data_IF_633391171397
#
_entry.id   IF_633391171397
#
_cell.length_a   1.000
_cell.length_b   1.000
_cell.length_c   1.000
_cell.angle_alpha   90.00
_cell.angle_beta   90.00
_cell.angle_gamma   90.00
#
_symmetry.space_group_name_H-M   'P 1'
#
loop_
_entity.id
_entity.type
_entity.pdbx_description
1 polymer ?
#
# COMPACT_ATOMS: atom_id res chain seq x y z
N UNK A 1 7.93 16.73 6.42
CA UNK A 1 9.56 16.89 6.52
C UNK A 1 10.08 17.60 4.96
N UNK A 2 10.58 18.26 4.81
CA UNK A 2 11.36 19.41 3.47
C UNK A 2 12.69 19.10 3.45
N UNK A 3 13.10 18.74 2.51
CA UNK A 3 14.98 18.25 2.23
C UNK A 3 15.43 19.75 2.66
N UNK A 4 16.57 19.65 2.93
CA UNK A 4 17.55 20.42 3.65
C UNK A 4 18.38 21.05 2.29
N UNK A 5 18.35 20.89 1.15
CA UNK A 5 18.51 21.18 0.04
C UNK A 5 17.59 21.75 -0.85
N UNK A 6 16.46 21.81 -0.17
CA UNK A 6 15.21 22.82 -1.24
C UNK A 6 15.64 24.09 -0.65
N UNK A 7 15.90 25.05 -1.32
CA UNK A 7 16.25 26.30 -1.20
C UNK A 7 15.09 27.06 -1.07
N UNK A 8 14.05 26.88 -2.05
CA UNK A 8 12.90 27.49 -2.24
C UNK A 8 11.64 26.58 -2.02
N UNK A 9 11.52 25.76 -0.27
CA UNK A 9 10.63 25.34 -0.27
C UNK A 9 9.18 25.73 -0.19
N UNK A 10 8.08 24.82 -0.32
CA UNK A 10 6.75 25.37 0.08
C UNK A 10 6.84 25.79 1.68
N UNK A 11 5.88 26.92 1.53
CA UNK A 11 5.41 27.49 3.17
C UNK A 11 3.97 26.79 3.86
N UNK A 12 3.22 25.95 2.86
CA UNK A 12 2.41 25.35 3.17
C UNK A 12 1.47 26.42 4.08
N UNK A 13 1.54 27.35 3.97
CA UNK A 13 1.23 28.76 5.00
C UNK A 13 -0.64 29.02 4.71
N UNK A 14 -1.22 28.26 4.04
CA UNK A 14 -2.75 27.89 4.21
C UNK A 14 -3.33 26.52 4.45
N UNK A 15 -2.36 25.75 5.02
CA UNK A 15 -2.70 23.90 5.10
C UNK A 15 -2.15 23.78 6.29
N UNK A 16 -3.08 22.78 7.35
CA UNK A 16 -2.77 22.19 8.59
C UNK A 16 -1.12 21.33 8.03
N UNK A 17 -0.13 22.24 8.41
CA UNK A 17 1.21 21.20 7.85
C UNK A 17 2.20 21.77 9.30
N UNK A 18 2.94 20.96 9.78
CA UNK A 18 4.29 21.47 10.24
C UNK A 18 5.22 21.00 9.40
N UNK A 19 6.25 21.76 9.29
CA UNK A 19 7.35 21.20 8.28
C UNK A 19 8.53 21.57 9.22
N UNK A 20 9.26 20.12 9.06
CA UNK A 20 11.11 20.15 9.44
C UNK A 20 11.22 20.19 8.73
N UNK A 21 12.75 20.99 8.55
CA UNK A 21 14.01 20.60 7.49
C UNK A 21 15.21 19.51 7.96
N UNK A 22 15.37 18.87 7.01
CA UNK A 22 16.21 17.48 7.31
C UNK A 22 16.39 17.11 5.72
N UNK A 23 17.64 16.76 5.73
CA UNK A 23 18.36 15.82 4.60
C UNK A 23 17.27 14.61 4.47
N UNK A 24 16.57 14.42 2.81
CA UNK A 24 15.91 13.15 2.76
C UNK A 24 16.56 12.49 1.69
N UNK A 25 16.61 11.46 1.93
CA UNK A 25 16.91 10.19 0.59
C UNK A 25 16.68 10.44 -0.44
N UNK A 26 15.25 10.57 -0.40
CA UNK A 26 15.25 11.00 -2.25
C UNK A 26 13.48 12.00 -1.97
N UNK A 27 13.52 13.11 -2.93
CA UNK A 27 12.41 13.95 -3.21
C UNK A 27 12.66 15.09 -2.29
N UNK A 28 11.89 15.77 -2.05
CA UNK A 28 12.16 17.46 -1.70
C UNK A 28 11.27 17.59 -0.36
N UNK A 29 10.06 16.65 -0.66
CA UNK A 29 8.85 16.65 0.80
C UNK A 29 8.17 15.47 1.22
N UNK A 30 8.79 15.08 2.12
CA UNK A 30 8.47 13.33 2.63
C UNK A 30 7.60 13.48 4.04
N UNK A 31 6.68 12.51 3.81
CA UNK A 31 5.97 11.84 5.18
C UNK A 31 6.75 10.91 6.05
N UNK A 32 7.30 11.12 7.58
CA UNK A 32 8.11 9.99 8.30
C UNK A 32 6.76 9.75 9.09
N UNK A 33 6.76 8.18 9.24
CA UNK A 33 5.81 7.65 10.21
C UNK A 33 6.71 6.41 11.02
N UNK A 34 6.88 7.19 12.32
CA UNK A 34 7.88 5.80 13.23
C UNK A 34 9.28 6.14 13.00
N UNK A 35 9.93 7.07 11.78
CA UNK A 35 11.50 7.63 11.79
C UNK A 35 11.02 6.47 10.12
N UNK A 36 10.40 5.69 9.58
CA UNK A 36 10.29 5.25 8.55
C UNK A 36 9.93 6.44 7.29
N UNK A 37 10.00 6.66 5.98
CA UNK A 37 9.63 7.36 5.22
C UNK A 37 8.91 6.85 4.43
N UNK A 38 7.45 6.99 4.32
CA UNK A 38 6.64 5.95 4.23
C UNK A 38 6.21 6.95 2.28
N UNK A 39 6.20 8.07 2.39
CA UNK A 39 5.81 8.71 1.20
C UNK A 39 6.84 9.68 0.91
N UNK A 40 7.03 10.42 -0.74
CA UNK A 40 7.80 11.19 -0.90
C UNK A 40 7.47 11.72 -1.96
N UNK A 41 7.30 13.31 -1.90
CA UNK A 41 7.44 14.56 -3.27
C UNK A 41 8.21 14.56 -3.70
N UNK A 42 8.71 14.68 -5.01
CA UNK A 42 9.82 15.46 -6.00
C UNK A 42 9.37 16.61 -6.38
N UNK A 43 10.00 17.87 -6.20
CA UNK A 43 9.40 19.10 -6.50
C UNK A 43 10.15 19.37 -8.15
N UNK A 44 9.75 20.14 -9.19
CA UNK A 44 10.63 19.53 -10.48
C UNK A 44 9.92 20.93 -11.49
N UNK A 45 10.54 21.66 -11.19
CA UNK A 45 10.41 23.00 -12.75
C UNK A 45 9.96 22.35 -14.42
N UNK A 46 9.48 22.72 -14.98
CA UNK A 46 9.79 22.27 -16.30
C UNK A 46 11.17 21.93 -16.96
N UNK A 47 11.80 23.10 -16.86
CA UNK A 47 13.39 23.25 -16.99
C UNK A 47 13.74 22.02 -16.43
N UNK A 48 14.17 21.95 -15.29
CA UNK A 48 14.60 20.64 -14.48
C UNK A 48 13.77 19.21 -15.01
N UNK A 49 13.00 18.82 -15.25
CA UNK A 49 11.87 18.23 -15.47
C UNK A 49 12.60 17.79 -17.12
N UNK A 50 12.76 18.53 -18.06
CA UNK A 50 13.67 18.36 -19.14
C UNK A 50 14.94 18.26 -19.49
N UNK A 51 15.58 19.01 -18.01
CA UNK A 51 17.08 18.55 -18.30
C UNK A 51 17.23 17.52 -17.82
N UNK A 52 16.57 16.83 -16.71
CA UNK A 52 17.12 15.82 -16.44
C UNK A 52 16.70 14.67 -16.95
N UNK A 53 15.56 14.68 -17.29
CA UNK A 53 15.44 14.00 -18.69
C UNK A 53 15.99 13.23 -20.12
N UNK A 54 16.41 14.53 -20.35
CA UNK A 54 17.42 15.01 -22.24
C UNK A 54 18.90 14.10 -20.84
N UNK A 55 19.11 14.30 -19.81
CA UNK A 55 20.53 13.43 -19.44
C UNK A 55 20.44 12.31 -19.07
N UNK A 56 19.46 11.83 -18.90
CA UNK A 56 18.71 10.70 -18.51
C UNK A 56 18.92 10.48 -16.61
N UNK A 57 19.10 11.68 -15.85
CA UNK A 57 19.43 11.58 -14.79
C UNK A 57 17.90 11.33 -13.73
N UNK A 58 17.26 11.66 -14.43
CA UNK A 58 15.40 11.68 -14.15
C UNK A 58 15.16 10.05 -13.79
N UNK A 59 15.63 8.99 -14.58
CA UNK A 59 15.72 7.86 -14.30
C UNK A 59 16.17 7.25 -12.92
N UNK A 60 17.60 7.60 -12.64
CA UNK A 60 17.57 7.70 -10.64
C UNK A 60 16.57 7.46 -10.14
N UNK A 61 16.52 9.52 -10.09
CA UNK A 61 15.27 9.64 -8.88
C UNK A 61 14.47 8.94 -9.31
N UNK A 62 13.55 8.36 -10.27
CA UNK A 62 12.65 8.05 -10.68
C UNK A 62 12.53 6.59 -9.79
N UNK A 63 13.60 5.68 -9.97
CA UNK A 63 14.01 4.64 -9.38
C UNK A 63 14.09 4.81 -7.55
N UNK A 64 14.86 5.63 -7.27
CA UNK A 64 14.91 6.00 -5.54
C UNK A 64 13.06 6.36 -5.25
N UNK A 65 12.93 6.84 -6.04
CA UNK A 65 11.19 7.09 -5.46
C UNK A 65 10.58 6.23 -5.41
N UNK A 66 10.47 5.09 -6.57
CA UNK A 66 9.80 3.92 -6.35
C UNK A 66 10.24 2.91 -5.68
N UNK A 67 11.18 2.96 -5.16
CA UNK A 67 10.95 1.95 -3.78
C UNK A 67 10.63 2.21 -2.29
N UNK A 68 9.89 3.40 -2.84
CA UNK A 68 9.02 4.14 -1.27
C UNK A 68 7.44 3.54 -1.75
N UNK A 69 6.59 3.62 -0.39
CA UNK A 69 5.12 2.81 -0.49
C UNK A 69 4.53 4.10 -1.37
N UNK A 70 4.58 4.96 -1.38
CA UNK A 70 4.14 6.16 -2.03
C UNK A 70 5.00 7.34 -2.32
N UNK A 71 5.12 7.52 -3.66
CA UNK A 71 6.03 8.64 -4.20
C UNK A 71 5.52 9.14 -5.66
N UNK A 72 5.62 10.42 -6.05
CA UNK A 72 5.40 11.43 -7.09
C UNK A 72 6.19 12.41 -7.26
N UNK A 73 6.02 12.79 -8.44
CA UNK A 73 6.86 14.01 -8.89
C UNK A 73 5.76 15.21 -9.29
N UNK A 74 6.00 15.86 -8.89
CA UNK A 74 5.16 17.03 -9.01
C UNK A 74 5.59 18.34 -9.96
N UNK A 75 5.06 18.62 -11.13
CA UNK A 75 5.77 19.25 -11.67
C UNK A 75 5.04 20.70 -11.86
N UNK A 76 5.61 21.75 -11.70
CA UNK A 76 5.31 23.62 -11.71
C UNK A 76 5.13 24.05 -13.07
N UNK A 77 4.25 23.27 -14.04
CA UNK A 77 4.06 24.16 -15.31
C UNK A 77 2.90 23.12 -15.74
N UNK A 78 2.63 23.63 -16.93
CA UNK A 78 1.38 22.48 -17.56
C UNK A 78 2.30 21.38 -18.86
N UNK A 79 1.09 20.85 -18.80
CA UNK A 79 2.13 19.65 -19.76
C UNK A 79 1.98 20.29 -21.48
N UNK A 80 0.96 21.18 -21.56
CA UNK A 80 1.06 22.00 -22.66
C UNK A 80 2.27 22.92 -23.42
N UNK A 81 2.78 23.26 -22.20
CA UNK A 81 4.62 24.00 -22.03
C UNK A 81 5.51 22.92 -23.19
N UNK A 82 5.68 21.92 -22.87
CA UNK A 82 6.24 20.98 -23.15
C UNK A 82 6.48 20.82 -24.95
N UNK A 83 5.41 21.85 -25.36
CA UNK A 83 4.97 21.49 -26.99
C UNK A 83 5.05 23.34 -27.33
N UNK A 84 6.31 23.95 -26.25
CA UNK A 84 6.36 25.57 -26.90
C UNK A 84 8.36 25.31 -26.68
N UNK A 85 8.80 24.35 -26.17
CA UNK A 85 9.98 24.48 -26.28
C UNK A 85 10.66 24.58 -27.54
N UNK A 86 11.78 25.56 -27.79
CA UNK A 86 12.35 25.62 -28.59
C UNK A 86 13.75 25.40 -28.57
N UNK A 87 14.62 24.56 -27.43
CA UNK A 87 15.86 23.90 -27.50
C UNK A 87 15.95 22.49 -27.21
N UNK A 88 14.76 21.89 -27.32
CA UNK A 88 14.76 20.56 -27.03
C UNK A 88 13.62 20.09 -28.17
N UNK A 89 13.38 19.15 -28.45
CA UNK A 89 12.03 19.02 -29.22
C UNK A 89 11.14 18.08 -28.99
N UNK A 90 9.99 18.71 -28.91
CA UNK A 90 8.98 18.41 -27.74
C UNK A 90 8.56 16.79 -28.15
N UNK A 91 8.73 16.36 -29.20
CA UNK A 91 8.13 14.83 -28.98
C UNK A 91 9.36 14.07 -28.50
N UNK A 92 10.65 14.50 -28.32
CA UNK A 92 11.80 13.76 -27.44
C UNK A 92 11.83 13.78 -26.37
N UNK A 93 10.83 14.85 -25.61
CA UNK A 93 9.80 14.67 -24.08
C UNK A 93 9.06 13.91 -24.06
N UNK A 94 7.89 14.16 -25.06
CA UNK A 94 7.01 13.30 -24.50
C UNK A 94 7.09 11.87 -24.74
N UNK A 95 7.69 11.59 -25.66
CA UNK A 95 8.35 10.32 -25.67
C UNK A 95 8.65 9.42 -24.28
N UNK A 96 9.57 10.48 -24.02
CA UNK A 96 10.32 9.89 -22.57
C UNK A 96 9.73 10.30 -21.07
N UNK A 97 8.61 11.05 -21.35
CA UNK A 97 7.62 11.19 -20.18
C UNK A 97 7.07 9.63 -20.38
N UNK A 98 6.36 9.35 -21.19
CA UNK A 98 5.75 8.36 -21.26
C UNK A 98 6.53 6.68 -21.05
N UNK A 99 7.68 6.94 -21.40
CA UNK A 99 8.54 5.63 -21.18
C UNK A 99 8.51 5.74 -20.01
N UNK A 100 8.90 6.56 -19.14
CA UNK A 100 9.42 6.67 -17.59
C UNK A 100 8.01 6.36 -16.89
N UNK A 101 6.68 6.86 -17.41
CA UNK A 101 5.71 6.06 -16.62
C UNK A 101 5.79 4.84 -16.96
N UNK A 102 5.66 4.50 -17.96
CA UNK A 102 5.37 2.88 -18.35
C UNK A 102 6.37 2.09 -17.35
N UNK A 103 7.48 2.46 -17.43
CA UNK A 103 8.77 1.80 -16.47
C UNK A 103 8.31 1.87 -14.94
N UNK A 104 8.28 2.95 -14.24
CA UNK A 104 7.90 2.84 -13.09
C UNK A 104 6.22 3.74 -12.40
N UNK A 105 5.35 3.14 -13.03
CA UNK A 105 3.91 3.36 -13.46
C UNK A 105 3.48 3.44 -11.48
N UNK A 106 4.35 2.99 -10.75
CA UNK A 106 4.16 3.43 -8.89
C UNK A 106 4.45 4.63 -9.04
N UNK A 107 5.16 5.52 -9.68
CA UNK A 107 5.76 7.04 -9.64
C UNK A 107 4.80 8.51 -10.53
N UNK A 108 3.48 8.59 -10.11
CA UNK A 108 2.85 9.28 -11.30
C UNK A 108 3.73 10.70 -11.29
N UNK A 109 3.90 11.41 -12.49
CA UNK A 109 3.89 12.64 -12.67
C UNK A 109 3.15 13.53 -12.70
N UNK A 110 2.82 14.73 -11.69
CA UNK A 110 2.24 15.11 -12.22
C UNK A 110 2.26 16.73 -12.78
N UNK A 111 1.67 17.70 -13.68
CA UNK A 111 1.50 18.74 -14.25
C UNK A 111 0.84 19.58 -13.39
N UNK A 112 0.81 20.56 -12.58
CA UNK A 112 0.51 21.52 -11.56
C UNK A 112 0.06 23.30 -11.80
N UNK A 113 0.60 23.18 -13.60
CA UNK A 113 0.64 24.28 -14.08
C UNK A 113 1.49 25.75 -13.14
N UNK A 114 1.12 25.99 -11.70
CA UNK A 114 1.73 26.64 -10.90
C UNK A 114 1.95 26.24 -9.63
N UNK A 115 3.35 27.07 -8.93
CA UNK A 115 3.24 26.81 -7.74
C UNK A 115 2.61 26.54 -6.56
N UNK A 116 2.04 27.44 -6.87
CA UNK A 116 0.91 27.05 -5.98
C UNK A 116 -0.15 26.05 -5.50
N UNK A 117 -0.32 25.78 -7.07
CA UNK A 117 -1.19 24.18 -7.04
C UNK A 117 -0.35 23.00 -7.23
N UNK A 118 0.73 23.38 -7.30
CA UNK A 118 2.13 22.10 -6.97
C UNK A 118 2.21 21.96 -5.22
N UNK A 119 2.36 22.75 -4.53
CA UNK A 119 2.18 22.92 -2.89
C UNK A 119 0.90 22.50 -2.11
N UNK A 120 -0.72 22.66 -2.81
CA UNK A 120 -1.74 22.46 -2.92
C UNK A 120 -1.70 20.80 -3.21
N UNK A 121 -1.34 20.50 -4.09
CA UNK A 121 -1.53 19.10 -4.49
C UNK A 121 -0.31 18.25 -3.89
N UNK A 122 0.78 18.48 -3.00
CA UNK A 122 2.19 18.06 -2.40
C UNK A 122 1.42 18.10 -1.12
N UNK A 123 0.87 18.56 -0.54
CA UNK A 123 0.02 18.71 0.59
C UNK A 123 -0.72 17.45 0.69
N UNK A 124 -1.83 18.01 -0.47
CA UNK A 124 -2.76 16.58 -0.48
C UNK A 124 -2.73 15.05 -0.48
N UNK A 125 -1.43 14.96 -1.11
CA UNK A 125 -0.86 13.55 -1.76
C UNK A 125 -0.21 12.95 -0.30
N UNK A 126 0.82 13.92 0.27
CA UNK A 126 1.54 13.43 1.64
C UNK A 126 -0.01 13.23 2.55
N UNK A 127 -1.01 13.97 2.79
CA UNK A 127 -2.23 13.92 4.34
C UNK A 127 -3.04 12.58 3.56
N UNK A 128 -2.80 12.20 2.50
CA UNK A 128 -3.68 11.23 1.78
C UNK A 128 -2.56 10.07 2.44
N UNK A 129 -0.98 10.21 1.92
CA UNK A 129 -0.56 9.26 2.15
C UNK A 129 -0.49 9.05 3.46
N UNK A 130 -0.54 9.91 4.67
CA UNK A 130 -0.71 9.78 5.99
C UNK A 130 -2.31 9.07 6.72
N UNK A 131 -3.18 9.34 5.42
CA UNK A 131 -4.49 8.66 6.23
C UNK A 131 -4.68 7.51 5.56
N UNK A 132 -3.62 6.95 4.46
CA UNK A 132 -3.58 5.44 3.93
C UNK A 132 -2.74 4.59 5.31
N UNK A 133 -1.51 5.54 5.34
CA UNK A 133 -0.28 4.37 6.24
C UNK A 133 -1.34 4.79 7.66
N UNK A 134 -1.94 5.51 8.21
CA UNK A 134 -2.78 5.14 9.68
C UNK A 134 -3.74 4.32 9.59
N UNK A 135 -4.41 3.85 8.52
CA UNK A 135 -5.42 2.78 8.26
C UNK A 135 -4.88 1.76 7.72
N UNK A 136 -3.96 1.68 7.08
CA UNK A 136 -3.48 -0.12 6.60
C UNK A 136 -2.35 -0.28 7.50
N UNK A 137 -1.62 0.43 7.94
CA UNK A 137 -0.99 -0.29 9.55
C UNK A 137 -1.88 -0.56 10.34
N UNK A 138 -2.97 0.46 10.69
CA UNK A 138 -3.60 -0.23 11.52
C UNK A 138 -4.83 -1.53 10.96
N UNK A 139 -4.85 -1.75 9.64
CA UNK A 139 -5.56 -2.77 9.27
C UNK A 139 -4.74 -4.08 9.23
N UNK A 140 -3.61 -3.79 8.66
CA UNK A 140 -2.49 -5.38 8.64
C UNK A 140 -1.84 -5.07 10.07
N UNK A 141 -1.65 -4.27 10.75
CA UNK A 141 -2.08 -4.82 12.26
C UNK A 141 -3.38 -5.62 12.76
N UNK A 142 -4.13 -4.84 12.57
CA UNK A 142 -5.90 -5.58 12.85
C UNK A 142 -5.56 -7.03 12.23
N UNK A 143 -4.97 -6.92 10.72
CA UNK A 143 -5.44 -8.48 10.30
C UNK A 143 -4.15 -9.24 10.55
N UNK A 144 -3.12 -8.91 11.02
CA UNK A 144 -1.84 -9.24 11.63
C UNK A 144 -2.95 -10.00 13.38
N UNK A 145 -3.31 -9.18 14.07
CA UNK A 145 -4.01 -9.20 15.43
C UNK A 145 -4.58 -10.33 15.42
N UNK A 146 -5.87 -10.32 14.52
CA UNK A 146 -6.91 -11.32 14.38
C UNK A 146 -6.01 -12.73 13.76
N UNK A 147 -4.87 -12.67 12.88
CA UNK A 147 -4.51 -13.68 12.73
C UNK A 147 -3.12 -14.38 14.14
N UNK A 148 -3.15 -13.26 14.87
CA UNK A 148 -2.37 -13.41 16.52
C UNK A 148 -2.98 -13.69 17.44
N UNK A 149 -4.23 -13.19 17.72
CA UNK A 149 -5.72 -13.98 18.65
C UNK A 149 -5.58 -15.05 17.97
N UNK A 150 -5.50 -16.41 18.86
CA UNK A 150 -5.87 -17.44 18.63
C UNK A 150 -7.64 -17.26 18.69
N UNK A 151 -8.00 -17.82 17.33
CA UNK A 151 -9.73 -17.70 17.67
C UNK A 151 -9.98 -18.38 18.75
N UNK A 152 -10.88 -17.98 19.36
CA UNK A 152 -11.51 -19.05 20.44
C UNK A 152 -11.81 -19.91 20.05
N UNK A 153 -11.12 -20.85 20.32
CA UNK A 153 -10.95 -22.21 19.87
C UNK A 153 -12.50 -22.85 19.34
N UNK A 154 -12.48 -22.66 18.10
CA UNK A 154 -13.58 -23.03 17.19
C UNK A 154 -13.54 -24.27 16.81
N UNK A 155 -12.19 -24.70 17.02
CA UNK A 155 -12.50 -26.18 16.34
C UNK A 155 -12.59 -27.55 17.44
N UNK A 156 -13.87 -26.98 18.38
CA UNK A 156 -15.29 -27.71 18.83
C UNK A 156 -16.44 -27.11 18.09
N UNK A 157 -15.89 -27.82 16.89
CA UNK A 157 -16.98 -27.89 16.04
C UNK A 157 -18.04 -29.44 16.54
N UNK A 158 -18.48 -29.76 17.45
CA UNK A 158 -19.54 -30.73 17.93
C UNK A 158 -20.14 -31.47 16.79
N UNK A 159 -18.48 -31.99 15.80
CA UNK A 159 -19.02 -33.27 14.98
C UNK A 159 -19.90 -34.12 16.40
N UNK A 160 -21.18 -34.44 16.22
CA UNK A 160 -21.89 -35.80 17.04
C UNK A 160 -20.58 -37.04 16.33
N UNK A 161 -20.69 -37.73 17.34
CA UNK A 161 -19.73 -39.07 17.48
C UNK A 161 -20.17 -39.73 15.36
N UNK A 162 -18.44 -39.49 15.54
CA UNK A 162 -18.28 -40.33 14.26
C UNK A 162 -19.50 -41.86 13.84
N UNK A 163 -19.73 -42.19 12.93
CA UNK A 163 -20.01 -43.95 12.94
C UNK A 163 -18.96 -44.52 13.72
N UNK A 164 -17.60 -44.22 13.40
CA UNK A 164 -16.65 -45.20 13.98
C UNK A 164 -16.58 -45.53 15.50
N UNK A 165 -16.85 -43.97 16.33
CA UNK A 165 -16.74 -43.74 17.53
C UNK A 165 -18.58 -45.21 18.29
N UNK A 166 -19.32 -44.24 17.39
CA UNK A 166 -20.88 -45.26 18.09
C UNK A 166 -20.88 -46.80 17.71
N UNK A 167 -20.05 -47.15 16.86
CA UNK A 167 -19.90 -48.60 16.64
C UNK A 167 -18.78 -49.28 17.05
N UNK A 168 -17.75 -48.44 17.69
CA UNK A 168 -16.92 -49.07 18.98
C UNK A 168 -17.91 -49.10 20.26
N UNK A 169 -17.87 -48.10 20.69
CA UNK A 169 -18.98 -48.13 22.20
C UNK A 169 -20.23 -49.19 21.97
N UNK A 170 -20.76 -49.36 20.91
CA UNK A 170 -21.76 -50.26 20.78
C UNK A 170 -21.06 -51.77 21.19
N UNK A 171 -19.94 -51.67 20.56
CA UNK A 171 -19.52 -53.46 20.71
C UNK A 171 -19.39 -53.55 22.18
N UNK A 172 -18.35 -52.41 22.34
CA UNK A 172 -17.85 -52.48 23.96
C UNK A 172 -19.15 -52.81 25.34
N UNK A 173 -20.46 -52.21 24.59
CA UNK A 173 -21.54 -52.50 25.36
C UNK A 173 -22.27 -53.73 25.02
N UNK A 174 -21.46 -54.77 24.21
CA UNK A 174 -22.12 -55.98 24.33
C UNK A 174 -23.68 -55.71 22.57
N UNK A 175 -23.30 -54.67 21.98
CA UNK A 175 -24.60 -54.61 20.94
C UNK A 175 -24.04 -55.48 19.74
N UNK A 176 -25.02 -55.47 19.22
CA UNK A 176 -24.55 -56.63 17.73
C UNK A 176 -24.83 -55.25 16.67
N UNK A 177 -23.19 -55.34 16.19
CA UNK A 177 -22.66 -54.02 15.09
C UNK A 177 -21.86 -54.53 14.05
N UNK A 178 -22.54 -54.82 12.64
CA UNK A 178 -21.96 -55.63 11.32
C UNK A 178 -20.22 -54.19 10.91
N UNK A 179 -19.40 -55.15 10.98
CA UNK A 179 -18.27 -54.73 10.39
C UNK A 179 -18.02 -53.47 9.63
N UNK A 180 -18.86 -53.26 8.95
CA UNK A 180 -19.24 -52.59 7.74
C UNK A 180 -20.48 -51.72 7.57
N UNK A 181 -20.48 -51.04 7.11
CA UNK A 181 -22.08 -50.20 6.29
C UNK A 181 -22.59 -49.11 7.38
N UNK A 182 -23.87 -48.81 7.25
CA UNK A 182 -24.35 -48.35 7.92
C UNK A 182 -24.75 -48.33 9.27
N UNK A 183 -24.71 -47.66 10.24
CA UNK A 183 -25.59 -48.56 11.80
C UNK A 183 -26.96 -48.53 11.36
N UNK A 184 -27.88 -49.20 12.05
CA UNK A 184 -28.70 -49.37 12.26
C UNK A 184 -29.59 -47.83 13.04
N UNK A 185 -30.55 -47.72 12.82
CA UNK A 185 -31.38 -46.40 13.60
C UNK A 185 -31.05 -46.51 15.51
N UNK A 186 -31.53 -47.70 15.50
CA UNK A 186 -31.51 -48.57 16.93
C UNK A 186 -30.24 -48.30 17.88
N UNK A 187 -29.22 -48.29 16.93
CA UNK A 187 -27.63 -48.07 18.10
C UNK A 187 -27.53 -46.60 17.77
N UNK A 188 -27.77 -46.08 16.86
CA UNK A 188 -27.85 -44.21 17.20
C UNK A 188 -28.79 -44.14 18.39
N UNK A 189 -30.20 -44.49 18.61
CA UNK A 189 -30.79 -44.19 19.46
C UNK A 189 -29.91 -44.60 20.66
N UNK A 190 -29.66 -45.68 20.79
CA UNK A 190 -29.53 -46.15 22.38
C UNK A 190 -27.88 -45.60 22.79
N UNK A 191 -27.00 -44.92 21.32
CA UNK A 191 -26.17 -44.15 21.70
C UNK A 191 -26.67 -42.84 22.68
N UNK A 192 -27.21 -42.04 21.94
CA UNK A 192 -27.89 -41.25 22.38
C UNK A 192 -28.56 -40.92 24.05
N UNK A 193 -29.04 -42.18 23.90
CA UNK A 193 -29.57 -42.22 25.22
C UNK A 193 -28.66 -42.50 26.27
N UNK A 194 -27.51 -42.59 26.04
CA UNK A 194 -26.12 -43.21 27.20
C UNK A 194 -25.05 -42.03 27.17
N UNK A 195 -25.86 -40.92 25.98
CA UNK A 195 -24.86 -39.47 26.26
C UNK A 195 -25.46 -38.42 26.02
#
# INVERSE_FOLDING_TARGET
MVDSHERYAYKFASQQANTIQRALPCGDYGLLIDGTLVASVERKSLADLVSSLTSGKLRYQLSDLAALPRAAVVVEDRYSQLFKLDWVRPAVVADGLAELQIRWPNVPIVFCEARQLAEEWTYRFLAAAHAWSTTEEAATQRILTVKSDPAPDRDTEEFGPSTADVRSWARDVGLEVPTRGRLRPEIWQAWQDAH
#
